data_IF_920902599994
#
_entry.id   IF_920902599994
#
_cell.length_a   1.000
_cell.length_b   1.000
_cell.length_c   1.000
_cell.angle_alpha   90.00
_cell.angle_beta   90.00
_cell.angle_gamma   90.00
#
_symmetry.space_group_name_H-M   'P 1'
#
loop_
_entity.id
_entity.type
_entity.pdbx_description
1 polymer ?
#
# COMPACT_ATOMS: atom_id res chain seq x y z
N UNK A 1 -30.45 -0.81 2.28
CA UNK A 1 -29.04 -0.34 2.53
C UNK A 1 -28.71 0.89 2.87
N UNK A 2 -27.70 1.10 3.95
CA UNK A 2 -27.66 2.50 4.55
C UNK A 2 -26.31 2.75 3.66
N UNK A 3 -26.35 4.17 3.68
CA UNK A 3 -25.33 5.08 3.03
C UNK A 3 -23.81 4.38 4.04
N UNK A 4 -24.20 4.28 5.11
CA UNK A 4 -23.08 3.66 5.75
C UNK A 4 -22.36 2.27 5.23
N UNK A 5 -22.80 1.42 5.09
CA UNK A 5 -22.77 0.35 4.67
C UNK A 5 -21.99 0.54 3.09
N UNK A 6 -22.06 1.51 2.06
CA UNK A 6 -21.84 1.75 0.77
C UNK A 6 -20.25 1.80 1.16
N UNK A 7 -20.14 2.86 1.80
CA UNK A 7 -19.28 4.01 1.67
C UNK A 7 -17.87 2.98 2.85
N UNK A 8 -18.09 1.95 3.63
CA UNK A 8 -17.41 0.80 4.36
C UNK A 8 -16.87 -0.31 3.49
N UNK A 9 -17.60 -0.58 2.28
CA UNK A 9 -17.25 -1.42 1.36
C UNK A 9 -16.35 -0.66 0.22
N UNK A 10 -16.40 0.65 0.19
CA UNK A 10 -15.34 1.33 -0.73
C UNK A 10 -14.03 1.35 -0.32
N UNK A 11 -14.08 1.55 1.24
CA UNK A 11 -12.89 1.67 2.23
C UNK A 11 -12.66 0.39 1.88
N UNK A 12 -13.11 -0.61 2.41
CA UNK A 12 -12.09 -2.18 2.25
C UNK A 12 -11.78 -2.48 0.98
N UNK A 13 -12.24 -2.02 0.03
CA UNK A 13 -11.60 -1.97 -0.97
C UNK A 13 -10.51 -1.19 -1.54
N UNK A 14 -10.41 -0.09 -1.00
CA UNK A 14 -9.36 0.65 -1.38
C UNK A 14 -7.66 -0.13 -0.51
N UNK A 15 -8.58 -0.61 0.53
CA UNK A 15 -7.40 -1.29 1.72
C UNK A 15 -7.22 -2.42 1.19
N UNK A 16 -7.69 -3.24 0.16
CA UNK A 16 -7.17 -4.00 -0.69
C UNK A 16 -6.36 -4.13 -2.08
N UNK A 17 -6.98 -2.22 -2.45
CA UNK A 17 -5.89 -1.82 -3.79
C UNK A 17 -4.52 -1.45 -2.81
N UNK A 18 -4.46 -0.93 -1.80
CA UNK A 18 -3.48 -0.51 -1.17
C UNK A 18 -2.17 -1.60 -1.20
N UNK A 19 -3.06 -2.76 -0.46
CA UNK A 19 -1.96 -4.27 -0.36
C UNK A 19 -1.83 -4.94 -2.04
N UNK A 20 -2.49 -4.70 -2.97
CA UNK A 20 -2.17 -5.15 -4.09
C UNK A 20 -0.95 -4.15 -4.82
N UNK A 21 -1.03 -2.92 -4.74
CA UNK A 21 -0.01 -1.87 -5.38
C UNK A 21 1.30 -2.17 -4.43
N UNK A 22 1.39 -2.65 -3.30
CA UNK A 22 2.49 -2.67 -2.33
C UNK A 22 3.06 -4.13 -3.00
N UNK A 23 2.46 -5.30 -2.97
CA UNK A 23 2.87 -6.30 -3.86
C UNK A 23 3.62 -6.21 -5.22
N UNK A 24 2.85 -5.93 -6.28
CA UNK A 24 3.26 -5.18 -6.93
C UNK A 24 4.71 -4.39 -7.10
N UNK A 25 5.04 -3.12 -6.26
CA UNK A 25 6.01 -2.66 -5.87
C UNK A 25 7.01 -3.22 -5.39
N UNK A 26 6.72 -4.40 -4.35
CA UNK A 26 7.90 -5.56 -4.10
C UNK A 26 8.61 -6.39 -5.27
N UNK A 27 7.58 -6.56 -5.98
CA UNK A 27 7.76 -7.99 -7.29
C UNK A 27 8.69 -6.81 -8.14
N UNK A 28 8.49 -5.51 -8.41
CA UNK A 28 9.27 -4.70 -9.07
C UNK A 28 10.41 -4.25 -8.90
N UNK A 29 10.49 -3.77 -7.36
CA UNK A 29 12.00 -3.90 -6.66
C UNK A 29 12.89 -5.34 -6.75
N UNK A 30 11.90 -6.09 -6.38
CA UNK A 30 13.23 -7.59 -6.55
C UNK A 30 13.41 -7.96 -8.11
N UNK A 31 13.00 -7.49 -9.22
CA UNK A 31 12.49 -7.89 -10.21
C UNK A 31 14.12 -6.81 -10.66
N UNK A 32 14.21 -5.70 -10.30
CA UNK A 32 15.06 -4.96 -10.54
C UNK A 32 16.82 -4.98 -9.99
N UNK A 33 16.39 -5.48 -9.02
CA UNK A 33 17.83 -5.76 -8.11
C UNK A 33 18.16 -7.11 -8.70
N UNK A 34 17.45 -7.71 -9.30
CA UNK A 34 17.84 -9.29 -10.20
C UNK A 34 18.49 -8.73 -11.39
N UNK A 35 18.07 -7.91 -11.92
CA UNK A 35 18.39 -7.02 -13.32
C UNK A 35 20.08 -6.78 -13.05
N UNK A 36 19.80 -5.56 -12.18
CA UNK A 36 21.28 -5.25 -11.77
C UNK A 36 22.61 -6.41 -11.58
N UNK A 37 21.85 -7.48 -10.14
CA UNK A 37 23.04 -8.03 -10.17
C UNK A 37 23.79 -8.70 -11.08
N UNK A 38 22.70 -9.63 -11.97
CA UNK A 38 23.35 -9.53 -13.62
C UNK A 38 24.11 -8.95 -14.53
N UNK A 39 24.03 -7.67 -14.32
CA UNK A 39 24.51 -6.42 -15.35
C UNK A 39 26.00 -6.01 -14.69
N UNK A 40 25.85 -6.56 -13.00
CA UNK A 40 26.96 -5.88 -12.73
C UNK A 40 28.31 -7.11 -12.72
N UNK A 41 28.35 -8.42 -12.74
CA UNK A 41 29.03 -9.37 -13.16
C UNK A 41 29.76 -9.23 -14.25
N UNK A 42 29.24 -8.24 -15.33
CA UNK A 42 29.86 -8.59 -16.58
C UNK A 42 29.66 -7.25 -17.18
N UNK A 43 29.68 -6.13 -16.84
CA UNK A 43 29.30 -5.17 -17.36
C UNK A 43 30.21 -3.71 -16.61
N UNK A 44 31.13 -3.67 -17.41
CA UNK A 44 31.99 -2.14 -16.53
C UNK A 44 32.13 -1.04 -17.50
N UNK A 45 32.08 0.35 -17.01
CA UNK A 45 32.01 1.54 -17.69
C UNK A 45 31.13 2.31 -17.07
N UNK A 46 31.37 4.08 -17.66
CA UNK A 46 30.48 5.16 -17.31
C UNK A 46 28.80 4.75 -17.41
N UNK A 47 28.65 3.76 -17.93
CA UNK A 47 27.30 3.58 -18.43
C UNK A 47 26.60 2.15 -16.90
N UNK A 48 27.16 1.80 -16.59
CA UNK A 48 26.92 0.78 -15.53
C UNK A 48 26.54 1.40 -14.09
N UNK A 49 27.86 2.66 -13.98
CA UNK A 49 27.87 3.42 -12.32
C UNK A 49 26.59 4.15 -13.52
N UNK A 50 26.20 5.04 -13.67
CA UNK A 50 24.76 5.90 -14.50
C UNK A 50 23.78 5.08 -13.93
N UNK A 51 23.50 3.39 -14.39
CA UNK A 51 22.20 2.35 -14.03
C UNK A 51 22.54 2.66 -12.57
N UNK A 52 23.51 2.23 -12.47
CA UNK A 52 23.57 1.75 -10.58
C UNK A 52 22.89 3.12 -10.06
N UNK A 53 23.61 4.32 -10.28
CA UNK A 53 22.93 5.13 -9.41
C UNK A 53 21.07 5.31 -9.50
N UNK A 54 20.75 5.34 -11.18
CA UNK A 54 19.10 5.19 -10.97
C UNK A 54 18.80 3.99 -10.46
N UNK A 55 19.04 2.94 -10.22
CA UNK A 55 18.62 1.61 -9.48
C UNK A 55 18.46 2.14 -7.87
N UNK A 56 20.13 2.80 -7.60
CA UNK A 56 19.52 3.30 -6.00
C UNK A 56 18.40 4.17 -5.51
N UNK A 57 18.45 4.96 -6.69
CA UNK A 57 17.22 6.11 -6.31
C UNK A 57 15.98 5.43 -6.60
N UNK A 58 15.67 4.11 -7.49
CA UNK A 58 14.51 3.74 -7.50
C UNK A 58 14.53 2.68 -6.26
N UNK A 59 15.27 1.99 -5.86
CA UNK A 59 14.84 1.29 -5.04
C UNK A 59 14.98 2.07 -3.24
N UNK A 60 15.38 3.22 -3.39
CA UNK A 60 15.08 4.22 -1.92
C UNK A 60 14.02 4.66 -2.31
N UNK A 61 12.97 5.36 -3.51
CA UNK A 61 11.98 5.99 -3.86
C UNK A 61 10.97 4.75 -3.07
N UNK A 62 11.25 3.33 -3.89
CA UNK A 62 10.25 2.17 -3.56
C UNK A 62 10.27 2.15 -2.03
N UNK A 63 11.21 2.32 -1.32
CA UNK A 63 10.74 2.00 -0.04
C UNK A 63 10.14 3.18 0.66
N UNK A 64 10.04 4.28 0.21
CA UNK A 64 9.60 5.60 0.66
C UNK A 64 8.07 5.53 0.14
N UNK A 65 7.47 4.96 -0.82
CA UNK A 65 6.17 4.40 -1.35
C UNK A 65 5.74 3.30 -0.49
N UNK A 66 6.64 2.67 -0.03
CA UNK A 66 5.98 1.27 0.48
C UNK A 66 5.60 1.69 2.10
N UNK A 67 6.33 2.69 2.47
CA UNK A 67 6.10 3.37 3.64
C UNK A 67 5.10 4.06 3.75
N UNK A 68 4.51 5.22 2.90
CA UNK A 68 3.68 5.64 2.52
C UNK A 68 2.08 4.77 2.48
N UNK A 69 2.12 3.64 1.61
CA UNK A 69 1.26 3.07 1.49
C UNK A 69 0.96 2.51 2.74
N UNK A 70 1.94 1.95 3.43
CA UNK A 70 1.44 1.33 4.68
C UNK A 70 0.92 2.18 5.51
N UNK A 71 1.37 3.52 6.12
CA UNK A 71 0.85 4.78 6.82
C UNK A 71 -1.06 4.71 6.42
N UNK A 72 -0.75 4.74 5.04
CA UNK A 72 -2.56 5.10 4.20
C UNK A 72 -3.30 4.29 4.78
N UNK A 73 -2.49 2.65 4.36
CA UNK A 73 -3.55 1.02 4.35
C UNK A 73 -3.74 1.03 6.77
N UNK A 74 -3.15 1.84 6.47
CA UNK A 74 -3.20 1.59 8.37
C UNK A 74 -4.58 2.55 9.40
N UNK A 75 -4.33 3.86 8.64
CA UNK A 75 -5.13 5.03 8.40
C UNK A 75 -6.64 4.60 7.85
N UNK A 76 -6.59 4.40 7.01
CA UNK A 76 -7.82 3.94 6.36
C UNK A 76 -8.29 2.69 7.29
N UNK A 77 -7.79 1.29 7.55
CA UNK A 77 -8.02 0.13 8.58
C UNK A 77 -8.70 1.19 9.86
N UNK A 78 -8.17 2.20 10.82
CA UNK A 78 -8.87 2.42 11.81
C UNK A 78 -9.82 3.04 11.42
N UNK A 79 -10.11 4.16 10.30
CA UNK A 79 -10.85 4.64 10.05
C UNK A 79 -12.33 3.67 9.43
N UNK A 80 -11.86 2.59 9.15
CA UNK A 80 -13.00 1.43 9.09
C UNK A 80 -13.38 0.68 10.58
N UNK A 81 -12.85 0.87 11.27
CA UNK A 81 -13.04 0.33 12.77
C UNK A 81 -14.21 1.41 13.56
N UNK A 82 -13.39 2.72 13.36
CA UNK A 82 -14.39 3.74 13.88
C UNK A 82 -16.14 3.68 13.55
N UNK A 83 -15.88 3.26 12.16
CA UNK A 83 -17.45 3.25 11.25
C UNK A 83 -18.07 2.07 11.78
N UNK A 84 -17.12 1.10 11.83
CA UNK A 84 -18.38 -0.13 12.22
C UNK A 84 -18.48 -0.05 13.79
N UNK A 85 -17.87 0.73 14.58
CA UNK A 85 -18.35 1.14 15.75
C UNK A 85 -19.89 2.45 16.20
N UNK A 86 -19.16 2.86 15.50
CA UNK A 86 -20.99 3.94 15.39
C UNK A 86 -21.67 3.27 14.66
N UNK A 87 -21.72 2.17 14.33
CA UNK A 87 -23.20 1.57 13.23
C UNK A 87 -23.54 0.30 14.87
N UNK A 88 -22.60 0.27 14.88
CA UNK A 88 -23.09 -1.29 16.49
C UNK A 88 -23.74 -0.05 17.49
N UNK A 89 -22.98 1.15 17.65
CA UNK A 89 -24.02 1.81 18.67
C UNK A 89 -25.65 2.16 18.54
N UNK A 90 -25.24 2.83 17.14
CA UNK A 90 -26.23 3.59 16.45
C UNK A 90 -27.49 2.25 16.76
N UNK A 91 -27.13 0.76 16.30
CA UNK A 91 -28.34 -0.35 16.15
C UNK A 91 -28.55 -0.70 17.77
N UNK A 92 -27.45 -0.38 18.66
CA UNK A 92 -28.02 -0.32 20.20
C UNK A 92 -28.90 0.52 20.56
N UNK A 93 -29.01 1.96 20.29
CA UNK A 93 -29.45 2.82 20.39
C UNK A 93 -30.84 2.76 19.94
N UNK A 94 -31.04 2.38 18.85
CA UNK A 94 -32.48 2.55 18.11
C UNK A 94 -33.32 0.89 18.92
N UNK A 95 -32.17 -0.03 19.46
CA UNK A 95 -33.29 -0.84 19.92
C UNK A 95 -33.44 -1.01 21.67
N UNK A 96 -32.55 0.19 21.89
CA UNK A 96 -33.31 0.47 23.34
C UNK A 96 -34.64 1.61 23.54
N UNK A 97 -34.46 2.15 22.04
CA UNK A 97 -36.02 3.02 22.14
C UNK A 97 -36.90 2.60 21.66
N UNK A 98 -36.79 1.15 21.56
CA UNK A 98 -37.88 0.48 21.17
C UNK A 98 -38.92 0.00 22.40
#
# INVERSE_FOLDING_TARGET
>A
MSRISVSLSDLRRAVQQCEQLQQRLIQQEQKMRTIHQRLQQDWVGTASSVLTFKMQSFVEGATVRLRELEAHKEELKRYILKMEEADRDDHKTRRLSQ
#
